data_IF_126945671936
#
_entry.id   IF_126945671936
#
_cell.length_a   1.000
_cell.length_b   1.000
_cell.length_c   1.000
_cell.angle_alpha   90.00
_cell.angle_beta   90.00
_cell.angle_gamma   90.00
#
_symmetry.space_group_name_H-M   'P 1'
#
loop_
_entity.id
_entity.type
_entity.pdbx_description
1 polymer ?
#
# COMPACT_ATOMS: atom_id res chain seq x y z
N UNK A 1 2.83 7.87 -12.12
CA UNK A 1 4.36 7.22 -12.57
C UNK A 1 4.48 6.23 -13.94
N UNK A 2 3.24 5.32 -13.69
CA UNK A 2 2.62 4.48 -14.54
C UNK A 2 2.81 4.80 -16.05
N UNK A 3 1.83 5.73 -16.18
CA UNK A 3 1.18 6.27 -17.67
C UNK A 3 3.05 7.36 -17.69
N UNK A 4 3.93 7.72 -17.29
CA UNK A 4 4.98 8.82 -17.63
C UNK A 4 6.17 8.16 -18.42
N UNK A 5 5.98 8.14 -19.50
CA UNK A 5 7.04 7.37 -20.93
C UNK A 5 8.06 7.98 -20.29
N UNK A 6 8.58 9.16 -19.57
CA UNK A 6 9.92 8.60 -18.92
C UNK A 6 10.29 7.75 -18.07
N UNK A 7 9.28 6.79 -17.26
CA UNK A 7 9.35 6.02 -16.18
C UNK A 7 9.07 4.79 -16.89
N UNK A 8 10.71 4.04 -16.83
CA UNK A 8 10.70 2.48 -17.36
C UNK A 8 10.26 1.48 -16.57
N UNK A 9 10.34 1.48 -15.70
CA UNK A 9 9.79 1.01 -14.47
C UNK A 9 9.58 1.32 -13.20
N UNK A 10 8.11 0.60 -12.46
CA UNK A 10 7.99 0.51 -10.83
C UNK A 10 8.00 -0.04 -10.17
N UNK A 11 8.63 -0.15 -8.90
CA UNK A 11 8.72 -1.00 -8.25
C UNK A 11 8.28 -0.20 -6.83
N UNK A 12 6.88 -1.41 -6.78
CA UNK A 12 5.93 -0.91 -5.73
C UNK A 12 6.55 -1.99 -4.51
N UNK A 13 6.75 -1.35 -3.14
CA UNK A 13 7.21 -1.91 -2.39
C UNK A 13 6.27 -1.90 -1.50
N UNK A 14 6.11 -3.09 -0.85
CA UNK A 14 4.82 -3.40 0.64
C UNK A 14 5.70 -3.76 2.06
N UNK A 15 5.51 -3.04 2.93
CA UNK A 15 5.80 -3.27 4.30
C UNK A 15 6.24 -4.54 4.47
N UNK A 16 6.51 -5.38 5.52
CA UNK A 16 6.56 -6.68 5.53
C UNK A 16 5.11 -7.31 6.44
N UNK A 17 5.09 -6.39 7.26
CA UNK A 17 3.91 -6.65 8.12
C UNK A 17 2.67 -6.34 7.68
N UNK A 18 1.60 -7.37 8.09
CA UNK A 18 0.02 -6.94 8.09
C UNK A 18 -0.18 -5.58 9.18
N UNK A 19 -1.17 -4.68 7.88
CA UNK A 19 -1.53 -3.49 8.48
C UNK A 19 -2.97 -3.73 8.99
N UNK A 20 -3.75 -3.35 9.98
CA UNK A 20 -4.99 -3.23 10.44
C UNK A 20 -5.81 -4.36 9.73
N UNK A 21 -4.95 -5.66 9.95
CA UNK A 21 -6.04 -6.89 9.69
C UNK A 21 -5.40 -7.23 8.24
N UNK A 22 -5.10 -6.38 7.11
CA UNK A 22 -5.00 -6.77 5.45
C UNK A 22 -3.41 -7.23 5.80
N UNK A 23 -3.49 -8.47 5.05
CA UNK A 23 -2.15 -9.42 4.82
C UNK A 23 -1.98 -8.64 3.47
N UNK A 24 -0.31 -9.13 3.63
CA UNK A 24 0.11 -8.55 2.00
C UNK A 24 -0.16 -9.52 0.82
N UNK A 25 -0.97 -10.95 0.88
CA UNK A 25 -0.85 -11.40 0.01
C UNK A 25 -2.53 -10.80 -0.20
N UNK A 26 -3.30 -10.51 0.28
CA UNK A 26 -4.67 -9.71 0.19
C UNK A 26 -4.65 -8.17 -0.68
N UNK A 27 -3.86 -7.90 -0.02
CA UNK A 27 -3.31 -6.55 -0.79
C UNK A 27 -2.52 -6.83 -1.97
N UNK A 28 -2.52 -7.61 -2.42
CA UNK A 28 -1.95 -7.71 -3.80
C UNK A 28 -2.86 -8.47 -4.28
N UNK A 29 -4.09 -9.44 -4.13
CA UNK A 29 -4.78 -10.00 -4.77
C UNK A 29 -6.15 -8.47 -4.98
N UNK A 30 -5.64 -7.94 -3.99
CA UNK A 30 -6.80 -6.22 -4.55
C UNK A 30 -6.05 -5.37 -5.45
N UNK A 31 -4.74 -5.69 -5.61
CA UNK A 31 -3.98 -4.73 -7.14
C UNK A 31 -4.36 -5.96 -8.25
N UNK A 32 -3.94 -6.59 -8.38
CA UNK A 32 -4.43 -7.77 -9.36
C UNK A 32 -5.77 -7.70 -10.02
N UNK A 33 -7.12 -7.42 -8.89
CA UNK A 33 -8.43 -7.66 -9.35
C UNK A 33 -8.63 -6.56 -10.27
N UNK A 34 -7.62 -4.91 -10.42
CA UNK A 34 -8.06 -3.78 -10.41
C UNK A 34 -7.41 -3.92 -12.04
N UNK A 35 -6.93 -5.38 -12.86
CA UNK A 35 -6.57 -5.32 -14.38
C UNK A 35 -5.02 -5.78 -14.04
N UNK A 36 -4.86 -6.23 -12.90
CA UNK A 36 -3.42 -6.41 -12.81
C UNK A 36 -2.55 -5.06 -12.66
N UNK A 37 -1.03 -5.65 -12.63
CA UNK A 37 0.16 -4.67 -12.95
C UNK A 37 0.56 -4.99 -14.32
N UNK A 38 0.21 -3.17 -14.59
CA UNK A 38 1.46 -3.12 -16.03
C UNK A 38 2.30 -4.09 -16.32
N UNK A 39 2.86 -4.57 -17.48
CA UNK A 39 4.68 -5.15 -17.58
C UNK A 39 5.74 -4.04 -16.74
N UNK A 40 5.37 -2.43 -17.10
CA UNK A 40 6.39 -1.81 -16.52
C UNK A 40 6.56 -2.13 -14.65
N UNK A 41 5.27 -3.05 -13.94
CA UNK A 41 5.49 -2.44 -12.40
C UNK A 41 5.96 -3.74 -12.27
N UNK A 42 6.28 -4.11 -11.13
CA UNK A 42 7.36 -5.06 -10.30
C UNK A 42 6.63 -4.76 -9.04
N UNK A 43 5.86 -5.39 -8.24
CA UNK A 43 5.58 -5.94 -6.71
C UNK A 43 6.25 -6.66 -5.99
N UNK A 44 6.85 -6.31 -5.06
CA UNK A 44 7.91 -6.94 -3.31
C UNK A 44 7.35 -6.54 -2.31
N UNK A 45 7.62 -7.27 -1.55
CA UNK A 45 7.48 -7.24 -0.26
C UNK A 45 8.82 -7.16 0.36
N UNK A 46 9.12 -6.08 1.33
CA UNK A 46 10.12 -6.05 2.20
C UNK A 46 10.77 -7.33 2.45
N UNK A 47 12.39 -7.29 2.62
CA UNK A 47 13.07 -8.62 2.92
C UNK A 47 13.20 -9.01 4.60
N UNK A 48 12.89 -8.10 5.17
CA UNK A 48 12.74 -8.55 6.82
C UNK A 48 11.64 -7.63 7.24
N UNK A 49 11.47 -8.58 8.51
CA UNK A 49 9.89 -8.17 9.13
C UNK A 49 10.28 -6.42 10.03
N UNK A 50 11.77 -6.64 10.41
CA UNK A 50 11.75 -4.98 10.96
C UNK A 50 11.92 -3.90 10.18
N UNK A 51 12.33 -3.96 8.98
CA UNK A 51 12.54 -3.46 7.46
C UNK A 51 10.85 -2.32 7.43
N UNK A 52 11.06 -1.42 6.88
CA UNK A 52 10.20 -0.45 6.34
C UNK A 52 10.38 -0.44 4.57
N UNK A 53 9.11 -0.34 3.59
CA UNK A 53 9.16 0.09 2.21
C UNK A 53 10.63 0.81 2.03
N UNK A 54 10.87 1.72 2.75
CA UNK A 54 11.77 2.83 2.20
C UNK A 54 12.89 2.53 2.67
N UNK A 55 13.48 1.45 3.63
CA UNK A 55 14.80 0.82 3.95
C UNK A 55 15.05 -0.02 3.37
N UNK A 56 13.98 -0.87 2.92
CA UNK A 56 14.61 -1.82 1.22
C UNK A 56 14.49 -0.87 0.01
N UNK A 57 14.10 0.34 -0.08
CA UNK A 57 14.91 0.84 -0.88
C UNK A 57 16.19 1.05 -1.31
N UNK A 58 16.50 1.56 0.17
CA UNK A 58 17.94 2.18 0.22
C UNK A 58 18.74 1.06 0.10
N UNK A 59 18.35 -0.36 0.93
CA UNK A 59 19.35 -1.52 0.79
C UNK A 59 19.49 -2.12 -1.03
N UNK A 60 18.03 -1.73 -1.69
CA UNK A 60 17.95 -2.47 -3.41
C UNK A 60 19.05 -1.24 -3.53
N UNK A 61 19.61 -0.62 -3.50
CA UNK A 61 20.34 0.60 -4.37
C UNK A 61 21.63 0.00 -3.62
N UNK A 62 21.95 -0.90 -2.81
CA UNK A 62 23.13 -0.69 -2.44
C UNK A 62 23.88 -2.37 -2.72
N UNK A 63 22.77 -3.23 -3.44
CA UNK A 63 22.44 -4.46 -3.84
C UNK A 63 23.29 -4.19 -5.14
N UNK A 64 24.54 -4.69 -5.66
CA UNK A 64 24.93 -4.45 -6.93
C UNK A 64 24.34 -5.48 -7.98
N UNK A 65 23.94 -6.69 -7.61
CA UNK A 65 22.92 -7.91 -8.32
C UNK A 65 21.78 -7.09 -8.68
N UNK A 66 21.10 -6.07 -8.00
CA UNK A 66 19.87 -5.62 -8.03
C UNK A 66 19.74 -4.41 -9.11
N UNK A 67 21.21 -3.43 -8.97
CA UNK A 67 21.36 -2.62 -9.86
C UNK A 67 21.86 -3.00 -11.27
N UNK A 68 22.71 -3.97 -11.55
CA UNK A 68 23.04 -4.75 -13.06
C UNK A 68 21.68 -5.02 -13.71
N UNK A 69 20.70 -4.91 -12.71
CA UNK A 69 19.53 -5.99 -13.77
C UNK A 69 19.10 -3.89 -14.97
N UNK A 70 19.33 -3.02 -14.42
CA UNK A 70 19.32 -2.10 -14.98
C UNK A 70 20.43 -1.26 -16.17
N UNK A 71 19.79 -0.64 -17.58
CA UNK A 71 21.08 0.41 -18.09
C UNK A 71 21.85 1.24 -17.50
N UNK A 72 23.21 1.32 -17.52
CA UNK A 72 24.15 2.30 -16.83
C UNK A 72 23.06 3.91 -16.57
N UNK A 73 22.06 4.20 -17.80
CA UNK A 73 21.72 5.40 -17.76
C UNK A 73 20.50 5.80 -16.75
N UNK A 74 20.10 4.55 -16.37
CA UNK A 74 18.83 4.31 -15.38
C UNK A 74 18.70 5.32 -14.30
N UNK A 75 18.13 6.83 -14.48
CA UNK A 75 17.77 7.25 -13.11
C UNK A 75 16.79 6.20 -11.88
N UNK A 76 17.55 6.07 -10.81
CA UNK A 76 16.16 5.93 -9.92
C UNK A 76 16.08 7.13 -8.96
N UNK A 77 14.56 6.65 -8.53
CA UNK A 77 13.67 7.68 -7.60
C UNK A 77 12.85 7.09 -6.65
N UNK A 78 12.65 7.63 -5.37
CA UNK A 78 11.69 7.07 -4.78
C UNK A 78 10.01 7.84 -4.79
N UNK A 79 9.23 7.38 -5.38
CA UNK A 79 7.83 8.12 -5.66
C UNK A 79 7.49 8.78 -4.47
N UNK A 80 6.74 10.17 -4.54
CA UNK A 80 6.35 11.44 -3.89
C UNK A 80 5.15 11.28 -3.93
N UNK A 81 4.44 11.86 -3.34
CA UNK A 81 2.66 12.50 -3.55
C UNK A 81 2.95 13.90 -2.62
N UNK A 82 1.73 14.51 -3.07
CA UNK A 82 1.78 15.88 -2.24
C UNK A 82 0.93 16.04 -1.19
N UNK A 83 1.05 14.45 -0.82
CA UNK A 83 0.98 14.11 1.36
C UNK A 83 2.03 14.90 1.99
N UNK A 84 1.56 15.71 3.25
CA UNK A 84 2.89 16.00 3.74
C UNK A 84 4.07 15.57 4.28
N UNK A 85 5.25 15.58 4.08
CA UNK A 85 6.48 14.66 4.54
C UNK A 85 7.29 14.36 3.18
N UNK A 86 6.78 13.49 2.25
CA UNK A 86 7.07 12.93 1.23
C UNK A 86 8.25 13.97 0.17
N UNK A 87 8.32 15.09 0.39
CA UNK A 87 9.24 15.71 -0.29
C UNK A 87 10.35 15.84 0.81
N UNK A 88 10.49 15.40 2.00
CA UNK A 88 11.74 15.30 2.85
C UNK A 88 11.98 14.14 2.64
N UNK A 89 11.32 12.64 2.79
CA UNK A 89 11.81 11.73 2.28
C UNK A 89 12.47 11.48 1.09
N UNK A 90 12.08 12.02 -0.35
CA UNK A 90 12.78 11.86 -1.44
C UNK A 90 14.53 12.95 -1.03
N UNK A 91 14.26 14.26 -0.51
CA UNK A 91 15.48 15.06 -0.36
C UNK A 91 16.36 13.80 0.65
N UNK A 92 15.70 13.58 1.29
CA UNK A 92 16.99 12.77 2.76
C UNK A 92 17.14 11.26 1.61
N UNK A 93 16.82 10.76 0.79
CA UNK A 93 16.80 9.60 -0.19
C UNK A 93 18.35 9.91 -1.00
N UNK A 94 17.92 11.02 -1.94
CA UNK A 94 18.92 11.87 -3.04
C UNK A 94 20.42 11.84 -2.05
N UNK A 95 19.95 12.66 -0.49
CA UNK A 95 21.10 13.26 -0.08
C UNK A 95 22.31 12.15 1.11
N UNK A 96 20.90 11.08 0.88
CA UNK A 96 21.81 9.53 1.37
C UNK A 96 22.98 9.42 0.27
N UNK A 97 22.66 9.27 -0.24
CA UNK A 97 23.25 8.57 -1.30
C UNK A 97 24.49 9.09 -2.82
N UNK A 98 23.74 10.17 -2.77
CA UNK A 98 25.27 11.48 -2.66
C UNK A 98 26.47 11.39 -1.71
N UNK A 99 26.08 11.17 -0.46
CA UNK A 99 27.44 10.96 0.62
C UNK A 99 27.99 10.01 0.41
N UNK A 100 27.28 8.93 0.37
CA UNK A 100 27.49 7.53 0.66
C UNK A 100 27.97 6.72 -0.35
N UNK A 101 27.56 6.91 -1.92
CA UNK A 101 27.14 6.26 -2.82
C UNK A 101 26.23 4.97 -3.15
N UNK A 102 26.20 4.62 -3.90
CA UNK A 102 25.62 3.04 -4.60
C UNK A 102 25.93 2.01 -4.42
N UNK A 103 25.73 0.86 -5.29
CA UNK A 103 26.64 -0.42 -5.62
C UNK A 103 27.45 -0.45 -6.30
N UNK A 104 27.56 0.76 -7.41
CA UNK A 104 28.31 0.98 -8.16
C UNK A 104 28.55 2.19 -8.59
N UNK A 105 29.50 2.91 -9.17
CA UNK A 105 29.49 4.54 -8.95
C UNK A 105 28.83 5.40 -9.99
N UNK A 106 28.24 4.50 -11.33
CA UNK A 106 27.60 5.13 -12.11
C UNK A 106 26.24 4.93 -11.99
N UNK A 107 25.34 4.50 -10.69
CA UNK A 107 24.17 5.03 -9.99
C UNK A 107 23.44 6.15 -9.97
N UNK A 108 22.97 7.02 -11.12
CA UNK A 108 22.22 8.04 -10.77
C UNK A 108 21.06 8.02 -10.09
N UNK A 109 20.76 8.54 -9.24
CA UNK A 109 19.57 9.10 -8.34
C UNK A 109 19.38 10.05 -8.43
N UNK A 110 18.13 10.51 -8.58
CA UNK A 110 17.71 11.90 -8.05
C UNK A 110 16.00 11.86 -7.58
N UNK A 111 15.53 13.32 -7.45
CA UNK A 111 13.84 12.99 -7.46
C UNK A 111 13.14 12.54 -8.17
N UNK A 112 11.89 12.28 -8.39
CA UNK A 112 11.12 11.60 -9.13
C UNK A 112 10.82 12.84 -10.26
N UNK A 113 10.02 12.45 -11.33
CA UNK A 113 9.87 13.23 -12.73
C UNK A 113 8.78 14.42 -11.60
N UNK A 114 8.09 13.93 -11.31
CA UNK A 114 6.56 14.58 -10.97
C UNK A 114 6.15 14.41 -9.59
N UNK A 115 5.36 14.72 -8.36
CA UNK A 115 5.21 14.88 -7.45
C UNK A 115 3.84 14.36 -7.25
N UNK A 116 3.02 12.75 -7.45
CA UNK A 116 1.56 12.44 -7.87
C UNK A 116 0.89 13.46 -6.76
N UNK A 117 -0.28 13.50 -7.51
CA UNK A 117 -1.29 14.85 -6.37
C UNK A 117 -1.78 13.69 -5.35
N UNK A 118 -2.05 14.27 -4.45
CA UNK A 118 -3.29 13.15 -3.47
C UNK A 118 -4.61 13.16 -4.28
N UNK A 119 -5.05 12.25 -4.12
CA UNK A 119 -6.33 11.40 -4.51
C UNK A 119 -7.72 12.02 -3.97
N UNK A 120 -8.66 12.89 -4.42
CA UNK A 120 -9.90 13.42 -3.63
C UNK A 120 -10.79 13.09 -4.89
N UNK A 121 -12.11 11.99 -4.00
CA UNK A 121 -13.08 12.07 -4.14
C UNK A 121 -14.19 12.40 -3.81
N UNK A 122 -15.20 13.51 -4.21
CA UNK A 122 -16.41 14.06 -3.15
C UNK A 122 -16.12 14.93 -2.30
N UNK A 123 -14.26 15.56 -2.39
CA UNK A 123 -13.96 16.13 -1.16
C UNK A 123 -13.20 15.12 -0.20
N UNK A 124 -13.40 14.21 -0.40
CA UNK A 124 -12.85 13.10 0.44
C UNK A 124 -11.36 12.88 0.11
N UNK A 125 -10.42 12.70 0.76
CA UNK A 125 -9.02 12.77 0.67
C UNK A 125 -9.17 11.32 0.84
N UNK A 126 -8.38 10.37 -0.32
CA UNK A 126 -8.35 8.93 -0.53
C UNK A 126 -6.85 8.63 0.30
N UNK A 127 -7.10 7.28 0.69
CA UNK A 127 -5.83 7.11 1.25
C UNK A 127 -6.15 5.89 2.24
N UNK A 128 -4.76 4.77 2.23
CA UNK A 128 -4.93 3.59 2.58
C UNK A 128 -6.19 3.29 4.16
N UNK A 129 -5.31 4.94 5.22
CA UNK A 129 -5.87 4.57 5.86
C UNK A 129 -7.54 5.07 6.06
N UNK A 130 -7.88 5.99 5.96
CA UNK A 130 -9.26 6.36 5.35
C UNK A 130 -10.15 5.22 4.94
N UNK A 131 -9.79 4.40 3.88
CA UNK A 131 -10.22 3.09 3.41
C UNK A 131 -10.68 2.24 4.70
N UNK A 132 -9.36 1.81 5.68
CA UNK A 132 -9.11 0.61 6.94
C UNK A 132 -10.09 1.41 7.76
N UNK A 133 -10.40 2.50 8.06
CA UNK A 133 -10.85 3.03 8.82
C UNK A 133 -12.34 3.01 8.47
N UNK A 134 -12.79 3.31 7.20
CA UNK A 134 -14.02 2.99 6.48
C UNK A 134 -14.48 1.42 7.11
N UNK A 135 -13.79 1.07 6.90
CA UNK A 135 -13.97 -0.87 6.60
C UNK A 135 -14.05 -1.38 8.17
N UNK A 136 -13.60 -0.96 9.30
CA UNK A 136 -13.49 -1.08 10.48
C UNK A 136 -14.99 0.01 11.43
N UNK A 137 -15.28 0.74 10.59
CA UNK A 137 -16.66 1.08 11.06
C UNK A 137 -17.64 0.51 10.29
N UNK A 138 -17.44 -0.10 9.49
CA UNK A 138 -18.44 -0.74 8.43
C UNK A 138 -19.20 0.10 7.49
N UNK A 139 -18.31 1.14 7.38
CA UNK A 139 -19.11 2.56 6.27
C UNK A 139 -18.63 1.91 5.07
N UNK A 140 -19.41 0.99 4.32
CA UNK A 140 -18.89 0.44 2.52
C UNK A 140 -19.30 1.87 1.87
N UNK A 141 -20.31 3.00 2.02
CA UNK A 141 -20.45 3.48 1.13
C UNK A 141 -19.08 4.57 0.73
N UNK A 142 -18.23 4.85 2.20
CA UNK A 142 -16.89 5.41 2.02
C UNK A 142 -15.58 4.25 1.26
N UNK A 143 -16.15 2.85 1.71
CA UNK A 143 -15.13 2.22 0.94
C UNK A 143 -15.47 1.81 -0.22
N UNK A 144 -16.51 2.48 -1.12
CA UNK A 144 -16.57 2.23 -2.38
C UNK A 144 -16.14 3.51 -2.95
N UNK A 145 -15.92 4.88 -2.83
CA UNK A 145 -15.20 6.26 -2.87
C UNK A 145 -13.53 5.52 -2.75
N UNK A 146 -13.40 4.51 -2.27
CA UNK A 146 -12.31 4.55 -2.40
C UNK A 146 -12.07 3.03 -3.62
N UNK A 147 -12.68 2.79 -3.98
CA UNK A 147 -12.57 1.60 -4.86
C UNK A 147 -12.48 2.50 -6.36
N UNK A 148 -11.76 2.05 -7.54
CA UNK A 148 -12.01 2.39 -9.05
C UNK A 148 -13.12 2.51 -9.54
N UNK A 149 -13.86 1.34 -9.02
CA UNK A 149 -15.54 1.72 -9.38
C UNK A 149 -16.56 0.71 -8.35
N UNK A 150 -17.96 0.77 -8.36
CA UNK A 150 -18.27 0.61 -7.26
C UNK A 150 -18.60 -1.23 -7.43
N UNK A 151 -18.45 -1.82 -8.72
CA UNK A 151 -18.36 -3.26 -9.45
C UNK A 151 -17.14 -3.94 -8.02
N UNK A 152 -16.39 -3.70 -7.96
CA UNK A 152 -14.96 -3.81 -6.95
C UNK A 152 -15.53 -4.48 -5.74
N UNK A 153 -16.46 -3.77 -5.01
CA UNK A 153 -17.11 -3.90 -3.83
C UNK A 153 -16.88 -5.37 -3.50
N UNK A 154 -17.80 -6.25 -4.01
CA UNK A 154 -18.20 -7.58 -3.28
C UNK A 154 -16.44 -8.36 -3.49
N UNK A 155 -15.81 -8.21 -4.87
CA UNK A 155 -14.78 -9.21 -4.57
C UNK A 155 -13.78 -8.37 -3.67
N UNK A 156 -13.28 -7.37 -3.19
CA UNK A 156 -12.73 -6.68 -2.42
C UNK A 156 -13.17 -7.25 -0.75
N UNK A 157 -14.17 -6.97 -0.81
CA UNK A 157 -14.79 -7.67 0.64
C UNK A 157 -14.48 -9.30 0.54
N UNK A 158 -14.85 -9.81 -0.20
CA UNK A 158 -14.56 -11.42 -0.48
C UNK A 158 -12.87 -11.73 0.11
N UNK A 159 -12.12 -11.19 -0.53
CA UNK A 159 -10.61 -10.94 -0.70
C UNK A 159 -10.36 -11.10 0.92
N UNK A 160 -11.18 -9.75 1.66
CA UNK A 160 -10.86 -9.52 2.94
C UNK A 160 -11.12 -10.30 4.01
N UNK A 161 -12.02 -11.35 3.54
CA UNK A 161 -12.85 -11.73 4.43
C UNK A 161 -13.89 -11.03 5.19
N UNK A 162 -14.00 -9.77 4.54
CA UNK A 162 -15.15 -9.29 5.68
C UNK A 162 -16.41 -9.66 6.38
N UNK A 163 -17.02 -10.25 5.12
CA UNK A 163 -18.45 -10.99 5.49
C UNK A 163 -18.50 -12.30 6.73
N UNK A 164 -16.96 -12.76 6.89
CA UNK A 164 -16.76 -13.80 8.39
C UNK A 164 -16.15 -13.23 9.51
N UNK A 165 -15.84 -11.95 9.41
CA UNK A 165 -15.68 -11.49 10.35
C UNK A 165 -16.76 -10.76 11.06
N UNK A 166 -17.31 -10.11 10.33
CA UNK A 166 -18.65 -9.10 10.39
C UNK A 166 -20.05 -10.72 11.47
N UNK A 167 -20.00 -11.84 10.64
CA UNK A 167 -21.01 -12.68 10.94
C UNK A 167 -20.41 -12.78 12.20
N UNK A 168 -19.02 -13.35 12.59
CA UNK A 168 -18.68 -13.55 13.71
C UNK A 168 -19.03 -12.82 15.38
N UNK A 169 -18.86 -11.46 14.77
CA UNK A 169 -19.03 -10.43 15.89
C UNK A 169 -20.54 -10.09 15.87
N UNK A 170 -21.51 -10.38 15.07
CA UNK A 170 -22.72 -10.70 14.92
C UNK A 170 -23.37 -12.02 15.58
N UNK A 171 -22.36 -12.83 15.64
CA UNK A 171 -22.57 -13.84 16.09
C UNK A 171 -22.71 -14.29 17.60
N UNK A 172 -21.70 -13.35 18.19
CA UNK A 172 -20.92 -13.21 19.41
C UNK A 172 -21.67 -12.20 19.91
N UNK A 173 -22.49 -11.45 19.38
CA UNK A 173 -23.47 -10.13 20.16
C UNK A 173 -24.69 -10.86 20.12
N UNK A 174 -25.13 -11.46 19.28
CA UNK A 174 -26.67 -12.74 19.57
C UNK A 174 -26.37 -13.03 20.87
N UNK A 175 -25.07 -14.11 20.37
CA UNK A 175 -24.99 -15.00 21.71
C UNK A 175 -25.22 -14.25 23.16
N UNK A 176 -24.52 -13.00 23.30
CA UNK A 176 -24.61 -12.10 24.42
C UNK A 176 -25.94 -12.09 24.63
N UNK A 177 -26.52 -11.20 23.86
CA UNK A 177 -27.98 -10.67 23.88
C UNK A 177 -28.56 -11.85 24.75
N UNK A 178 -28.77 -13.32 23.94
CA UNK A 178 -29.36 -14.42 24.13
C UNK A 178 -29.03 -14.75 25.80
N UNK A 179 -27.56 -14.90 26.05
CA UNK A 179 -27.16 -15.28 27.56
C UNK A 179 -28.14 -13.71 28.62
N UNK A 180 -27.80 -12.75 28.33
CA UNK A 180 -28.64 -11.37 28.73
C UNK A 180 -30.16 -12.09 29.60
N UNK A 181 -30.51 -12.10 28.48
CA UNK A 181 -32.60 -12.49 28.56
C UNK A 181 -32.86 -13.87 29.22
N UNK A 182 -32.13 -14.72 28.97
CA UNK A 182 -32.18 -16.15 30.19
C UNK A 182 -31.82 -15.84 31.37
N UNK A 183 -30.75 -14.78 31.81
CA UNK A 183 -30.72 -14.23 33.02
C UNK A 183 -31.65 -13.17 33.76
N UNK A 184 -32.22 -12.64 32.68
CA UNK A 184 -33.67 -12.20 33.38
C UNK A 184 -34.95 -12.82 33.66
N UNK A 185 -34.57 -13.72 32.61
CA UNK A 185 -35.83 -14.67 32.79
C UNK A 185 -35.80 -15.62 34.00
N UNK A 186 -34.88 -15.62 34.57
CA UNK A 186 -34.95 -16.50 35.92
C UNK A 186 -34.67 -15.57 37.41
N UNK A 187 -34.81 -14.50 37.43
CA UNK A 187 -34.85 -13.45 38.53
C UNK A 187 -36.12 -13.16 38.77
#
# INVERSE_FOLDING_TARGET
>A
YIDDPGVKEVIVIQGPKDRDGVTNTESKAIFELYGGFPNNVKFMVSRSEEKTPLATAYELMKEESFVLQFSPDTIFSIGASSKGGDDKRVREFVSYFDRTGTALQDVNIAPPPFVAPVFERDGIQLSASTMRKAMAENDLDMVKLHLPGDEYLNAVLQILDYDKEQKKTMEEALSLTDLFSLVESVM
#
